data_IF_306475994138
#
_entry.id   IF_306475994138
#
_cell.length_a   1.000
_cell.length_b   1.000
_cell.length_c   1.000
_cell.angle_alpha   90.00
_cell.angle_beta   90.00
_cell.angle_gamma   90.00
#
_symmetry.space_group_name_H-M   'P 1'
#
loop_
_entity.id
_entity.type
_entity.pdbx_description
1 polymer ?
#
# COMPACT_ATOMS: atom_id res chain seq x y z
N UNK A 1 -24.49 -68.70 -32.08
CA UNK A 1 -24.56 -67.89 -32.60
C UNK A 1 -24.08 -66.65 -31.87
N UNK A 2 -22.40 -66.95 -31.52
CA UNK A 2 -21.73 -65.70 -30.83
C UNK A 2 -22.54 -64.40 -31.17
N UNK A 3 -23.08 -63.30 -30.25
CA UNK A 3 -23.32 -62.18 -30.14
C UNK A 3 -22.31 -61.55 -30.23
N UNK A 4 -21.77 -61.14 -31.33
CA UNK A 4 -20.80 -60.04 -31.63
C UNK A 4 -20.97 -58.73 -31.39
N UNK A 5 -22.50 -58.73 -31.40
CA UNK A 5 -23.29 -56.99 -31.37
C UNK A 5 -23.31 -56.69 -29.65
N UNK A 6 -23.19 -57.97 -28.55
CA UNK A 6 -23.23 -57.29 -27.56
C UNK A 6 -22.11 -57.32 -26.64
N UNK A 7 -21.15 -57.87 -27.83
CA UNK A 7 -19.65 -57.26 -26.67
C UNK A 7 -19.36 -56.13 -26.99
N UNK A 8 -19.64 -55.62 -28.54
CA UNK A 8 -19.38 -54.28 -28.94
C UNK A 8 -20.18 -53.05 -27.93
N UNK A 9 -21.45 -53.61 -27.41
CA UNK A 9 -22.09 -53.07 -26.55
C UNK A 9 -21.45 -52.94 -25.02
N UNK A 10 -20.93 -53.73 -24.65
CA UNK A 10 -20.26 -54.23 -23.27
C UNK A 10 -19.05 -53.08 -23.47
N UNK A 11 -18.35 -53.13 -24.80
CA UNK A 11 -17.22 -51.84 -24.84
C UNK A 11 -17.63 -50.92 -25.02
N UNK A 12 -18.69 -50.40 -25.66
CA UNK A 12 -18.64 -48.88 -26.16
C UNK A 12 -19.22 -48.35 -24.83
N UNK A 13 -20.11 -49.17 -23.91
CA UNK A 13 -20.37 -49.22 -22.78
C UNK A 13 -19.21 -48.07 -21.77
N UNK A 14 -18.40 -49.82 -21.46
CA UNK A 14 -17.38 -49.30 -20.64
C UNK A 14 -16.18 -48.12 -20.89
N UNK A 15 -16.05 -47.57 -22.24
CA UNK A 15 -15.30 -46.63 -22.64
C UNK A 15 -16.53 -45.42 -22.22
N UNK A 16 -17.23 -45.09 -22.38
CA UNK A 16 -18.34 -44.06 -21.90
C UNK A 16 -18.29 -43.93 -20.22
N UNK A 17 -18.40 -44.75 -19.55
CA UNK A 17 -17.91 -44.90 -18.46
C UNK A 17 -16.88 -44.36 -17.75
N UNK A 18 -15.82 -44.96 -18.52
CA UNK A 18 -14.56 -44.57 -18.27
C UNK A 18 -14.23 -43.07 -18.60
N UNK A 19 -14.87 -42.59 -19.21
CA UNK A 19 -15.05 -40.89 -20.06
C UNK A 19 -15.61 -40.34 -19.24
N UNK A 20 -16.68 -40.77 -18.74
CA UNK A 20 -17.48 -39.83 -17.56
C UNK A 20 -16.82 -39.87 -16.17
N UNK A 21 -16.36 -40.94 -15.70
CA UNK A 21 -15.24 -41.16 -14.81
C UNK A 21 -14.15 -40.36 -14.70
N UNK A 22 -13.19 -40.27 -16.29
CA UNK A 22 -12.46 -39.62 -16.03
C UNK A 22 -12.67 -37.44 -15.95
N UNK A 23 -13.89 -37.17 -16.24
CA UNK A 23 -14.71 -35.97 -16.36
C UNK A 23 -15.15 -35.87 -14.59
N UNK A 24 -15.51 -36.93 -13.87
CA UNK A 24 -16.17 -36.37 -12.44
C UNK A 24 -14.59 -36.41 -11.80
N UNK A 25 -13.73 -37.01 -11.80
CA UNK A 25 -12.51 -36.78 -11.41
C UNK A 25 -11.15 -36.02 -11.83
N UNK A 26 -12.19 -35.12 -12.74
CA UNK A 26 -11.48 -33.87 -13.38
C UNK A 26 -12.32 -32.75 -12.34
N UNK A 27 -13.80 -33.03 -12.72
CA UNK A 27 -14.51 -31.76 -11.32
C UNK A 27 -14.08 -31.89 -10.35
N UNK A 28 -13.88 -32.84 -9.61
CA UNK A 28 -14.19 -33.18 -8.40
C UNK A 28 -12.31 -32.58 -8.00
N UNK A 29 -10.82 -32.63 -8.78
CA UNK A 29 -9.89 -31.83 -8.59
C UNK A 29 -10.14 -30.45 -8.94
N UNK A 30 -10.77 -29.88 -9.62
CA UNK A 30 -11.19 -28.31 -9.81
C UNK A 30 -12.50 -28.03 -8.64
N UNK A 31 -13.17 -28.89 -8.04
CA UNK A 31 -13.92 -28.45 -6.82
C UNK A 31 -12.78 -28.25 -5.50
N UNK A 32 -12.33 -29.46 -5.26
CA UNK A 32 -11.91 -29.70 -3.96
C UNK A 32 -10.22 -28.89 -3.79
N UNK A 33 -9.51 -29.31 -5.01
CA UNK A 33 -7.84 -29.36 -4.92
C UNK A 33 -7.73 -27.61 -5.57
N UNK A 34 -8.32 -27.42 -6.61
CA UNK A 34 -8.10 -26.53 -7.45
C UNK A 34 -8.98 -25.18 -7.09
N UNK A 35 -8.16 -24.42 -5.73
CA UNK A 35 -9.09 -22.97 -5.06
C UNK A 35 -9.20 -21.67 -5.92
N UNK A 36 -8.35 -22.09 -7.06
CA UNK A 36 -8.25 -20.88 -7.90
C UNK A 36 -9.60 -20.39 -8.71
N UNK A 37 -10.79 -21.82 -8.86
CA UNK A 37 -11.31 -20.52 -9.61
C UNK A 37 -12.36 -19.99 -8.93
N UNK A 38 -12.75 -20.61 -7.39
CA UNK A 38 -13.36 -19.22 -6.31
C UNK A 38 -12.68 -18.16 -6.28
N UNK A 39 -11.25 -18.32 -6.51
CA UNK A 39 -10.08 -16.50 -6.05
C UNK A 39 -10.94 -15.71 -7.62
N UNK A 40 -11.20 -16.34 -8.52
CA UNK A 40 -11.31 -15.45 -10.07
C UNK A 40 -12.72 -14.59 -9.77
N UNK A 41 -14.01 -15.69 -9.28
CA UNK A 41 -14.84 -14.49 -8.75
C UNK A 41 -15.04 -14.17 -7.24
N UNK A 42 -14.42 -14.05 -6.33
CA UNK A 42 -13.73 -13.58 -5.11
C UNK A 42 -13.21 -12.26 -5.38
N UNK A 43 -12.57 -12.46 -6.60
CA UNK A 43 -11.29 -11.18 -6.65
C UNK A 43 -11.63 -10.11 -7.10
N UNK A 44 -13.06 -10.17 -7.75
CA UNK A 44 -13.98 -8.96 -8.24
C UNK A 44 -14.71 -8.13 -7.57
N UNK A 45 -14.78 -8.86 -6.07
CA UNK A 45 -15.63 -8.61 -4.93
C UNK A 45 -14.96 -8.12 -3.70
N UNK A 46 -13.45 -8.44 -3.50
CA UNK A 46 -12.52 -8.35 -2.84
C UNK A 46 -11.58 -6.89 -2.54
N UNK A 47 -11.14 -6.15 -2.26
CA UNK A 47 -10.51 -4.90 -1.90
C UNK A 47 -10.04 -4.83 -0.57
N UNK A 48 -8.22 -5.12 -1.20
CA UNK A 48 -7.31 -5.39 -0.27
C UNK A 48 -6.64 -3.90 0.08
N UNK A 49 -6.90 -3.10 0.94
CA UNK A 49 -6.45 -2.17 1.48
C UNK A 49 -5.11 -2.10 2.97
N UNK A 50 -4.07 -2.26 2.28
CA UNK A 50 -3.01 -1.66 3.16
C UNK A 50 -3.04 -0.89 4.09
N UNK A 51 -2.67 -0.64 5.20
CA UNK A 51 -2.75 -0.20 6.63
C UNK A 51 -1.37 -0.36 6.72
N UNK A 52 -1.08 1.43 6.71
CA UNK A 52 0.63 1.68 6.96
C UNK A 52 0.58 1.99 8.13
N UNK A 53 1.69 1.77 9.52
CA UNK A 53 2.05 2.03 11.03
C UNK A 53 2.36 3.23 10.92
N UNK A 54 2.01 3.83 11.98
CA UNK A 54 2.72 4.83 11.90
C UNK A 54 4.23 4.60 12.88
N UNK A 55 5.60 5.50 11.81
CA UNK A 55 6.94 4.83 12.62
C UNK A 55 6.79 5.23 13.79
N UNK A 56 8.28 4.84 14.33
CA UNK A 56 8.40 4.79 15.74
C UNK A 56 8.76 6.53 15.99
N UNK A 57 8.78 6.97 17.09
CA UNK A 57 9.05 8.29 17.67
C UNK A 57 10.62 8.44 18.27
N UNK A 58 11.21 9.10 17.64
CA UNK A 58 12.69 9.62 18.34
C UNK A 58 12.67 10.46 19.19
N UNK A 59 13.42 10.07 20.00
CA UNK A 59 13.35 10.91 21.40
C UNK A 59 14.61 11.34 22.29
N UNK A 60 15.09 12.43 22.18
CA UNK A 60 16.48 12.89 22.61
C UNK A 60 16.96 12.18 24.56
N UNK A 61 18.16 12.11 25.04
CA UNK A 61 18.41 11.53 26.20
C UNK A 61 17.64 11.99 27.73
N UNK A 62 17.28 12.86 27.49
CA UNK A 62 16.05 14.08 28.16
C UNK A 62 14.66 13.48 27.99
N UNK A 63 14.26 12.36 26.88
CA UNK A 63 12.99 12.45 26.41
C UNK A 63 12.04 13.14 25.63
N UNK A 64 12.66 14.38 24.94
CA UNK A 64 12.14 15.37 24.65
C UNK A 64 12.76 14.72 23.20
N UNK A 65 10.94 14.63 22.59
CA UNK A 65 10.68 14.70 20.74
C UNK A 65 11.39 15.26 19.93
N UNK A 66 12.17 14.32 18.95
CA UNK A 66 13.13 14.88 18.20
C UNK A 66 12.72 14.71 16.38
N UNK A 67 12.07 13.60 16.52
CA UNK A 67 11.25 13.27 15.32
C UNK A 67 9.84 12.87 15.37
N UNK A 68 9.33 13.32 15.33
CA UNK A 68 7.31 12.70 15.19
C UNK A 68 6.97 12.49 14.06
N UNK A 69 5.44 11.58 13.82
CA UNK A 69 5.02 11.47 12.77
C UNK A 69 3.21 12.57 12.86
N UNK A 70 3.72 13.69 11.57
CA UNK A 70 2.44 14.18 11.07
C UNK A 70 1.55 13.51 10.13
N UNK A 71 0.54 13.83 10.42
CA UNK A 71 -0.50 13.08 9.22
C UNK A 71 -0.62 13.65 7.74
N UNK A 72 -0.81 12.58 7.04
CA UNK A 72 -0.84 13.17 5.19
C UNK A 72 -1.56 12.07 4.86
N UNK A 73 -2.13 12.15 3.98
CA UNK A 73 -3.26 11.70 2.72
C UNK A 73 -2.19 11.38 1.29
N UNK A 74 -2.28 10.17 0.82
CA UNK A 74 -1.84 9.98 -0.05
C UNK A 74 -3.06 10.05 -1.50
N UNK A 75 -3.19 10.76 -2.28
CA UNK A 75 -4.79 10.60 -3.29
C UNK A 75 -4.28 9.19 -4.33
N UNK A 76 -4.58 8.37 -4.33
CA UNK A 76 -4.42 6.99 -4.90
C UNK A 76 -5.43 7.06 -6.37
N UNK A 77 -5.44 6.35 -7.88
CA UNK A 77 -6.05 6.27 -8.54
C UNK A 77 -5.94 4.99 -9.00
N UNK A 78 -7.55 4.68 -9.42
CA UNK A 78 -7.50 2.97 -9.79
C UNK A 78 -8.09 3.24 -11.40
N UNK A 79 -6.75 3.04 -12.36
CA UNK A 79 -7.20 3.33 -13.89
C UNK A 79 -8.94 3.02 -14.23
N UNK A 80 -9.25 1.40 -13.56
CA UNK A 80 -10.67 0.47 -14.54
C UNK A 80 -11.53 1.26 -13.64
N UNK A 81 -11.49 2.34 -12.43
CA UNK A 81 -12.74 2.87 -11.79
C UNK A 81 -12.79 4.38 -12.11
N UNK A 82 -11.87 5.14 -13.16
CA UNK A 82 -11.90 6.01 -13.72
C UNK A 82 -12.86 6.59 -14.50
N UNK A 83 -14.20 6.97 -14.07
CA UNK A 83 -14.85 8.01 -14.62
C UNK A 83 -14.68 8.99 -15.45
N UNK A 84 -15.48 9.68 -16.05
CA UNK A 84 -15.06 11.47 -16.98
C UNK A 84 -15.41 12.42 -15.70
N UNK A 85 -14.74 12.80 -15.39
CA UNK A 85 -15.51 13.82 -13.92
C UNK A 85 -14.79 15.34 -13.92
N UNK A 86 -15.16 16.28 -13.61
CA UNK A 86 -14.64 17.60 -13.65
C UNK A 86 -13.19 18.02 -13.08
N UNK A 87 -12.03 17.97 -14.33
CA UNK A 87 -10.77 18.03 -14.21
C UNK A 87 -10.29 19.45 -13.36
N UNK A 88 -11.48 20.39 -14.02
CA UNK A 88 -11.08 21.92 -13.47
C UNK A 88 -10.54 22.55 -11.76
N UNK A 89 -12.46 22.10 -11.22
CA UNK A 89 -12.82 21.60 -10.23
C UNK A 89 -11.49 21.23 -9.04
N UNK A 90 -11.26 19.76 -9.37
CA UNK A 90 -10.21 18.61 -9.17
C UNK A 90 -8.71 19.69 -8.84
N UNK A 91 -8.61 19.97 -10.10
CA UNK A 91 -7.34 21.12 -10.31
C UNK A 91 -7.21 21.89 -9.07
N UNK A 92 -8.58 22.50 -9.14
CA UNK A 92 -8.40 23.89 -8.03
C UNK A 92 -8.29 23.69 -6.81
N UNK A 93 -9.35 22.59 -6.63
CA UNK A 93 -8.90 21.76 -5.03
C UNK A 93 -7.59 20.96 -4.66
N UNK A 94 -7.35 21.05 -5.25
CA UNK A 94 -5.81 19.87 -5.25
C UNK A 94 -4.39 21.17 -5.50
N UNK A 95 -4.11 21.72 -5.95
CA UNK A 95 -3.31 22.90 -6.54
C UNK A 95 -2.40 22.28 -7.60
N UNK A 96 -3.13 21.58 -8.27
CA UNK A 96 -1.91 20.75 -9.50
C UNK A 96 -2.98 21.47 -10.91
N UNK A 97 -2.39 20.95 -11.63
CA UNK A 97 -2.31 21.16 -13.31
C UNK A 97 -2.90 20.31 -13.69
N UNK A 98 -4.01 20.32 -15.08
CA UNK A 98 -5.06 19.34 -16.07
C UNK A 98 -3.60 18.32 -16.38
N UNK A 99 -2.50 19.08 -16.47
CA UNK A 99 -1.30 18.28 -17.60
C UNK A 99 -0.91 16.94 -16.73
N UNK A 100 -0.29 17.52 -15.30
CA UNK A 100 -0.38 16.50 -14.44
C UNK A 100 -1.36 15.78 -14.23
N UNK A 101 -2.95 15.97 -14.12
CA UNK A 101 -3.28 14.37 -14.08
C UNK A 101 -3.33 13.87 -15.31
N UNK A 102 -3.36 14.15 -16.84
CA UNK A 102 -3.43 13.24 -17.45
C UNK A 102 -1.79 12.92 -17.69
N UNK A 103 -0.62 13.47 -17.64
CA UNK A 103 0.27 12.24 -17.17
C UNK A 103 0.06 11.35 -16.09
N UNK A 104 -0.33 11.34 -14.84
CA UNK A 104 0.04 10.28 -14.04
C UNK A 104 -1.41 9.37 -14.15
N UNK A 105 -2.32 9.74 -14.56
CA UNK A 105 -3.71 8.47 -15.43
C UNK A 105 -2.81 7.85 -16.06
N UNK A 106 -2.18 8.67 -17.34
CA UNK A 106 -1.43 7.62 -18.25
C UNK A 106 -0.49 6.85 -17.78
N UNK A 107 0.33 7.16 -16.76
CA UNK A 107 1.35 6.55 -16.23
C UNK A 107 1.00 5.04 -15.04
N UNK A 108 -0.16 5.66 -14.71
CA UNK A 108 -1.03 4.70 -13.80
C UNK A 108 -1.82 3.33 -14.90
N UNK A 109 -2.25 4.05 -15.86
CA UNK A 109 -2.77 2.70 -17.07
C UNK A 109 -1.63 1.76 -17.70
N UNK A 110 -0.12 2.70 -17.81
CA UNK A 110 0.76 1.90 -18.33
C UNK A 110 0.83 0.69 -17.27
N UNK A 111 1.33 1.19 -16.24
CA UNK A 111 1.80 0.18 -15.07
C UNK A 111 0.70 -0.55 -14.96
N UNK A 112 -0.45 -0.43 -14.75
CA UNK A 112 -1.65 -1.62 -14.22
C UNK A 112 -2.89 -1.04 -14.80
N UNK A 113 -3.50 -1.57 -15.56
CA UNK A 113 -5.35 -1.26 -15.11
C UNK A 113 -6.09 -1.30 -14.05
N UNK A 114 -5.46 -2.28 -13.56
CA UNK A 114 -6.49 -2.87 -12.75
C UNK A 114 -5.75 -2.98 -10.87
N UNK A 115 -4.82 -2.41 -11.15
CA UNK A 115 -3.57 -2.14 -9.91
C UNK A 115 -3.77 -0.34 -8.96
N UNK A 116 -4.63 0.22 -8.29
CA UNK A 116 -4.17 1.48 -8.14
C UNK A 116 -2.85 1.60 -7.88
N UNK A 117 -2.95 3.18 -8.16
CA UNK A 117 -1.16 3.99 -8.15
C UNK A 117 -1.43 4.83 -7.24
N UNK A 118 -0.13 5.21 -6.81
CA UNK A 118 -0.55 6.56 -6.24
C UNK A 118 -0.79 7.84 -7.00
N UNK A 119 -1.59 8.88 -7.02
CA UNK A 119 -1.66 10.00 -8.40
C UNK A 119 -0.58 10.59 -7.33
N UNK A 120 -1.05 11.10 -5.87
CA UNK A 120 -0.46 12.68 -5.43
C UNK A 120 -0.38 12.11 -4.20
N UNK A 121 0.91 12.32 -3.77
CA UNK A 121 1.30 12.11 -2.36
C UNK A 121 1.25 13.10 -1.43
N UNK A 122 1.51 12.81 -0.06
CA UNK A 122 1.65 14.13 1.02
C UNK A 122 0.44 15.22 0.80
N UNK A 123 -0.30 15.02 0.77
CA UNK A 123 -1.79 15.58 0.72
C UNK A 123 -1.69 16.05 2.52
N UNK A 124 -1.38 17.75 3.02
CA UNK A 124 -1.91 17.78 3.79
C UNK A 124 -3.37 17.44 4.76
N UNK A 125 -3.45 17.68 5.29
CA UNK A 125 -4.89 17.30 6.46
C UNK A 125 -5.64 18.45 5.89
N UNK A 126 -5.41 19.82 6.22
CA UNK A 126 -6.07 21.12 5.55
C UNK A 126 -6.67 20.81 4.50
N UNK A 127 -5.72 20.34 3.49
CA UNK A 127 -6.68 20.30 1.75
C UNK A 127 -7.23 19.31 2.11
N UNK A 128 -6.86 18.26 2.38
CA UNK A 128 -7.72 16.72 2.29
C UNK A 128 -8.90 17.08 3.23
N UNK A 129 -9.11 18.01 4.01
CA UNK A 129 -10.50 18.14 4.48
C UNK A 129 -11.53 18.68 3.96
N UNK A 130 -10.85 19.51 2.91
CA UNK A 130 -11.48 20.20 1.88
C UNK A 130 -11.89 19.16 0.72
N UNK A 131 -10.73 18.63 0.43
CA UNK A 131 -11.32 17.41 -0.96
C UNK A 131 -11.99 16.17 0.03
N UNK A 132 -12.17 15.75 1.05
CA UNK A 132 -13.04 14.69 1.34
C UNK A 132 -14.30 14.51 0.89
N UNK A 133 -14.73 15.75 1.26
CA UNK A 133 -16.17 16.11 0.92
C UNK A 133 -16.86 16.38 -0.11
N UNK A 134 -15.88 16.43 -1.68
CA UNK A 134 -16.40 16.28 -2.75
C UNK A 134 -15.83 14.84 -3.13
N UNK A 135 -15.13 13.71 -2.72
CA UNK A 135 -14.51 13.15 -3.08
C UNK A 135 -15.21 12.17 -3.45
N UNK A 136 -16.67 11.60 -3.37
CA UNK A 136 -17.75 11.56 -4.21
C UNK A 136 -18.17 11.96 -5.55
N UNK A 137 -17.69 13.11 -6.02
CA UNK A 137 -17.54 13.16 -7.58
C UNK A 137 -16.17 12.96 -8.31
N UNK A 138 -15.39 12.08 -7.46
CA UNK A 138 -14.13 11.66 -8.46
C UNK A 138 -14.12 10.14 -8.18
N UNK A 139 -14.40 9.35 -9.00
CA UNK A 139 -14.78 8.41 -8.91
C UNK A 139 -13.56 7.52 -9.24
N UNK A 140 -12.82 6.67 -9.01
CA UNK A 140 -11.62 5.60 -9.38
C UNK A 140 -10.36 6.09 -8.06
N UNK A 141 -10.97 7.58 -7.34
CA UNK A 141 -9.82 8.25 -6.81
C UNK A 141 -10.20 7.89 -5.08
N UNK A 142 -9.59 7.66 -4.39
CA UNK A 142 -9.44 7.13 -2.83
C UNK A 142 -8.40 7.69 -2.02
N UNK A 143 -8.47 8.11 -0.71
CA UNK A 143 -7.67 8.30 -0.34
C UNK A 143 -7.07 7.47 0.81
N UNK A 144 -5.81 6.96 0.72
CA UNK A 144 -5.31 6.39 1.79
C UNK A 144 -4.08 6.86 2.81
N UNK A 145 -4.91 6.98 4.16
CA UNK A 145 -4.17 7.53 5.29
C UNK A 145 -2.73 7.30 5.35
N UNK A 146 -1.73 8.15 6.22
CA UNK A 146 -0.12 7.98 5.85
C UNK A 146 0.43 8.49 6.93
N UNK A 147 1.13 8.67 7.38
CA UNK A 147 2.33 9.53 8.02
C UNK A 147 3.67 10.28 7.71
N UNK A 148 3.73 11.08 7.47
CA UNK A 148 5.06 12.02 7.28
C UNK A 148 5.97 11.67 8.47
N UNK A 149 7.40 12.05 7.80
CA UNK A 149 8.45 12.14 9.20
C UNK A 149 8.21 13.93 9.55
N UNK A 150 8.27 14.64 10.66
CA UNK A 150 8.24 15.95 11.32
C UNK A 150 9.23 15.62 11.87
N UNK A 151 10.62 16.74 11.62
CA UNK A 151 11.74 16.69 12.52
C UNK A 151 11.46 18.42 13.11
N UNK A 152 11.00 17.90 14.28
CA UNK A 152 10.53 19.35 15.55
C UNK A 152 12.11 20.33 15.47
N UNK A 153 12.76 20.20 15.28
CA UNK A 153 14.42 20.87 15.01
C UNK A 153 14.84 20.56 14.11
N UNK A 154 15.85 21.15 13.11
CA UNK A 154 16.64 21.61 11.89
C UNK A 154 18.09 21.32 12.51
N UNK A 155 18.36 20.20 13.42
CA UNK A 155 19.16 19.87 14.11
C UNK A 155 19.33 18.61 13.76
N UNK A 156 20.77 18.13 14.04
CA UNK A 156 21.33 16.35 13.55
C UNK A 156 21.11 16.31 12.31
N UNK A 157 20.82 16.83 10.86
CA UNK A 157 20.53 15.79 9.85
C UNK A 157 21.46 14.96 9.80
N UNK A 158 22.37 15.13 9.87
CA UNK A 158 23.67 13.62 9.45
C UNK A 158 23.31 12.56 10.53
N UNK A 159 22.72 12.67 11.68
CA UNK A 159 22.81 11.54 12.42
C UNK A 159 21.45 11.31 12.50
N UNK A 160 20.19 12.09 12.55
CA UNK A 160 19.21 11.37 12.43
C UNK A 160 18.90 10.89 10.92
N UNK A 161 19.31 11.69 9.91
CA UNK A 161 19.52 11.37 8.60
C UNK A 161 18.25 11.44 8.29
N UNK A 162 17.46 11.07 6.97
CA UNK A 162 16.06 11.16 6.39
C UNK A 162 15.65 9.57 5.76
N UNK A 163 14.09 9.91 6.00
CA UNK A 163 13.47 9.02 4.69
C UNK A 163 13.38 9.72 3.48
N UNK A 164 13.41 8.85 2.47
CA UNK A 164 12.93 8.70 1.07
C UNK A 164 11.99 7.93 0.44
N UNK A 165 11.42 7.50 -0.77
CA UNK A 165 10.52 7.25 -1.59
C UNK A 165 11.60 5.67 -2.03
N UNK A 166 11.17 4.23 -1.56
CA UNK A 166 11.79 3.18 -2.41
C UNK A 166 11.95 3.13 -3.75
N UNK A 167 12.83 2.15 -4.10
CA UNK A 167 12.87 2.09 -5.60
C UNK A 167 12.66 0.55 -5.62
N UNK A 168 13.29 0.34 -6.79
CA UNK A 168 13.10 -0.81 -7.82
C UNK A 168 14.14 -1.46 -7.03
N UNK A 169 15.23 -1.56 -6.37
CA UNK A 169 16.26 -2.15 -5.61
C UNK A 169 16.01 -2.70 -4.49
N UNK A 170 15.68 -1.80 -3.62
CA UNK A 170 14.93 -1.70 -2.35
C UNK A 170 13.99 -2.58 -2.20
N UNK A 171 12.58 -2.52 -3.29
CA UNK A 171 12.02 -3.69 -3.14
C UNK A 171 11.82 -5.39 -3.75
N UNK A 172 13.41 -5.42 -4.72
CA UNK A 172 13.86 -6.81 -4.79
C UNK A 172 14.35 -7.24 -3.23
N UNK A 173 14.94 -6.18 -2.29
CA UNK A 173 15.84 -6.67 -1.24
C UNK A 173 14.92 -7.07 0.08
N UNK A 174 13.90 -6.42 0.25
CA UNK A 174 13.03 -5.77 0.91
C UNK A 174 11.43 -6.50 0.73
N UNK A 175 11.05 -7.59 0.13
CA UNK A 175 9.58 -7.56 -0.10
C UNK A 175 8.37 -6.93 0.42
N UNK A 176 8.98 -5.97 2.00
CA UNK A 176 8.05 -5.28 2.79
C UNK A 176 7.52 -4.26 2.22
N UNK A 177 8.50 -3.66 1.04
CA UNK A 177 8.28 -2.31 0.73
C UNK A 177 7.24 -2.30 -0.70
N UNK A 178 6.53 -1.52 -1.66
CA UNK A 178 5.96 -1.36 -2.23
C UNK A 178 6.21 -0.15 -3.05
N UNK A 179 5.90 0.25 -4.27
CA UNK A 179 6.32 1.57 -4.92
C UNK A 179 5.00 2.71 -4.48
N UNK A 180 6.11 3.78 -3.94
CA UNK A 180 5.26 4.71 -3.18
C UNK A 180 5.61 4.72 -1.56
N UNK A 181 6.09 4.13 -1.30
CA UNK A 181 6.45 3.41 0.26
C UNK A 181 8.26 4.27 0.46
N UNK A 182 7.90 4.80 1.42
CA UNK A 182 9.05 5.29 2.24
C UNK A 182 9.90 4.32 3.24
N UNK A 183 11.04 4.24 2.93
CA UNK A 183 12.13 4.04 4.12
C UNK A 183 13.32 4.74 4.57
N UNK A 184 14.18 4.52 5.60
CA UNK A 184 15.24 5.51 5.87
C UNK A 184 16.62 5.12 5.40
N UNK A 185 16.70 6.39 4.76
CA UNK A 185 17.78 6.44 3.77
C UNK A 185 19.48 6.42 4.32
N UNK A 186 19.22 7.40 5.23
CA UNK A 186 20.61 7.04 6.27
C UNK A 186 19.85 7.43 7.76
N UNK A 187 21.71 8.06 8.63
CA UNK A 187 21.36 8.77 9.81
C UNK A 187 20.96 6.88 10.81
N UNK A 188 20.45 7.16 11.90
CA UNK A 188 19.34 6.79 12.46
C UNK A 188 18.12 6.03 12.18
N UNK A 189 17.48 6.97 11.09
CA UNK A 189 16.10 6.41 10.29
C UNK A 189 16.81 5.35 9.61
N UNK A 190 17.70 5.05 8.66
CA UNK A 190 18.46 4.17 8.18
C UNK A 190 18.66 2.33 9.55
N UNK A 191 19.91 2.73 10.16
CA UNK A 191 20.55 1.78 11.28
C UNK A 191 18.78 1.23 11.96
N UNK A 192 18.07 1.81 12.38
CA UNK A 192 17.10 1.11 13.00
C UNK A 192 15.98 1.10 12.40
N UNK A 193 15.53 0.94 10.84
CA UNK A 193 14.61 1.18 10.22
C UNK A 193 13.97 -0.58 10.28
N UNK A 194 14.23 -1.31 10.79
CA UNK A 194 13.57 -2.82 11.08
C UNK A 194 12.46 -2.43 12.29
N UNK A 195 13.11 -1.47 13.02
CA UNK A 195 12.39 -1.00 14.51
C UNK A 195 11.44 -0.15 14.28
N UNK A 196 11.84 0.86 13.17
CA UNK A 196 10.84 1.93 13.45
C UNK A 196 10.19 1.56 12.28
N UNK A 197 10.02 1.17 11.38
CA UNK A 197 8.80 0.95 10.32
C UNK A 197 7.93 0.62 11.40
N UNK A 198 8.12 -0.51 11.93
CA UNK A 198 6.34 -1.40 12.24
C UNK A 198 6.10 -2.12 11.02
N UNK A 199 4.97 -3.15 11.40
CA UNK A 199 4.39 -4.05 10.12
C UNK A 199 3.25 -3.33 9.82
N UNK A 200 3.14 -3.65 8.20
CA UNK A 200 1.71 -3.00 7.60
C UNK A 200 0.46 -4.24 7.88
N UNK A 201 -0.30 -3.47 8.06
CA UNK A 201 -1.30 -4.20 8.21
C UNK A 201 -2.56 -4.27 7.02
N UNK A 202 -3.19 -5.41 6.83
CA UNK A 202 -4.01 -5.46 5.50
C UNK A 202 -5.78 -5.61 6.22
N UNK A 203 -6.64 -4.53 5.89
CA UNK A 203 -8.50 -4.36 5.83
C UNK A 203 -9.00 -4.84 4.24
N UNK A 204 -9.83 -6.04 4.61
CA UNK A 204 -10.22 -6.93 3.31
C UNK A 204 -11.68 -6.31 3.51
N UNK A 205 -12.39 -5.57 2.00
CA UNK A 205 -13.42 -4.96 2.54
C UNK A 205 -14.01 -5.90 0.85
N UNK A 206 -15.59 -6.04 0.80
CA UNK A 206 -16.62 -6.12 0.02
C UNK A 206 -16.77 -4.93 -0.40
N UNK A 207 -16.77 -5.21 -2.29
CA UNK A 207 -17.09 -3.88 -3.02
C UNK A 207 -17.88 -4.20 -4.05
N UNK A 208 -18.81 -4.02 -4.27
CA UNK A 208 -20.25 -3.77 -5.18
C UNK A 208 -19.68 -3.52 -6.65
N UNK A 209 -20.20 -3.71 -7.55
CA UNK A 209 -19.92 -3.22 -8.78
C UNK A 209 -19.59 -1.78 -9.05
N UNK A 210 -20.25 -1.06 -8.16
CA UNK A 210 -19.99 0.46 -8.36
C UNK A 210 -19.40 1.07 -7.36
N UNK A 211 -17.97 -0.26 -6.94
CA UNK A 211 -16.95 -0.43 -6.04
C UNK A 211 -16.68 0.25 -4.67
N UNK A 212 -18.37 0.30 -3.97
CA UNK A 212 -18.29 1.29 -3.44
C UNK A 212 -18.30 -0.23 -2.19
N UNK A 213 -17.71 0.04 -0.56
CA UNK A 213 -17.30 -0.53 0.62
C UNK A 213 -18.55 -0.77 1.16
N UNK A 214 -18.68 -2.34 0.76
CA UNK A 214 -20.11 -2.88 1.52
C UNK A 214 -19.87 -2.96 2.98
N UNK A 215 -18.77 -3.40 3.08
CA UNK A 215 -18.01 -3.83 4.62
C UNK A 215 -17.08 -4.88 4.78
N UNK A 216 -16.53 -4.93 6.10
CA UNK A 216 -15.18 -5.55 5.81
C UNK A 216 -16.09 -7.15 5.87
N UNK A 217 -14.89 -8.24 4.77
CA UNK A 217 -14.67 -9.46 4.34
C UNK A 217 -15.03 -10.09 5.75
N UNK A 218 -16.39 -11.03 5.70
CA UNK A 218 -16.62 -11.98 7.05
C UNK A 218 -16.20 -11.29 8.36
N UNK A 219 -16.69 -10.22 8.47
CA UNK A 219 -16.61 -9.35 9.69
C UNK A 219 -15.19 -9.02 10.06
N UNK A 220 -14.44 -9.22 9.08
CA UNK A 220 -13.24 -8.33 9.75
C UNK A 220 -11.83 -9.33 10.03
N UNK A 221 -12.58 -11.18 10.28
CA UNK A 221 -12.02 -12.31 10.33
C UNK A 221 -10.41 -12.47 9.59
N UNK A 222 -10.45 -12.00 8.36
CA UNK A 222 -9.06 -11.89 7.91
C UNK A 222 -8.23 -10.82 7.82
N UNK A 223 -8.79 -9.27 8.36
CA UNK A 223 -7.91 -8.17 8.67
C UNK A 223 -7.26 -8.65 9.89
N UNK A 224 -5.63 -7.90 9.68
CA UNK A 224 -4.73 -7.71 10.39
C UNK A 224 -4.15 -6.41 10.98
N UNK A 225 -4.27 -6.13 11.52
CA UNK A 225 -3.98 -4.49 12.57
C UNK A 225 -2.70 -4.53 11.92
N UNK A 226 -2.38 -3.26 11.47
CA UNK A 226 -1.27 -2.99 11.27
C UNK A 226 -0.28 -2.26 13.20
N UNK A 227 0.58 -3.15 13.05
CA UNK A 227 1.85 -2.59 14.66
C UNK A 227 2.51 -1.58 14.04
N UNK A 228 2.25 -0.61 15.11
CA UNK A 228 3.20 0.52 15.36
C UNK A 228 4.74 0.15 15.35
N UNK A 229 5.51 0.97 14.76
CA UNK A 229 7.10 0.84 14.62
C UNK A 229 7.79 1.43 16.52
N UNK A 230 8.61 0.91 17.03
CA UNK A 230 9.44 1.22 17.58
C UNK A 230 9.49 2.44 18.38
N UNK A 231 9.50 3.22 19.13
CA UNK A 231 10.19 4.93 19.33
C UNK A 231 11.55 4.01 19.94
N UNK A 232 12.58 4.92 19.72
CA UNK A 232 13.81 4.94 19.80
C UNK A 232 14.28 6.30 20.57
N UNK A 233 14.90 5.85 21.61
CA UNK A 233 15.71 7.08 22.45
C UNK A 233 17.26 6.97 22.71
N UNK A 234 17.61 8.17 21.63
CA UNK A 234 18.88 8.24 21.55
C UNK A 234 19.61 9.05 22.80
N UNK A 235 21.22 8.82 22.87
CA UNK A 235 21.78 9.27 23.80
C UNK A 235 22.20 10.61 23.78
N UNK A 236 21.80 11.23 22.28
CA UNK A 236 22.26 12.61 22.02
C UNK A 236 21.52 13.96 22.89
N UNK A 237 21.41 14.81 23.07
CA UNK A 237 21.12 15.91 23.60
C UNK A 237 20.97 16.98 22.46
N UNK A 238 19.74 17.21 22.67
CA UNK A 238 19.27 18.15 21.68
C UNK A 238 19.60 19.93 21.79
N UNK A 239 19.92 20.19 22.27
CA UNK A 239 20.07 21.11 22.98
C UNK A 239 21.95 21.58 22.95
N UNK A 240 22.46 20.69 23.34
CA UNK A 240 23.95 20.36 23.35
C UNK A 240 24.19 20.45 21.34
N UNK A 241 23.17 19.24 21.10
CA UNK A 241 24.09 19.61 19.29
C UNK A 241 23.77 20.45 18.69
N UNK A 242 22.12 21.48 19.04
CA UNK A 242 21.83 22.19 18.63
C UNK A 242 23.27 23.99 19.16
N UNK A 243 23.84 23.55 20.11
CA UNK A 243 24.36 24.79 21.01
C UNK A 243 25.79 24.33 20.18
N UNK A 244 26.46 23.22 19.43
CA UNK A 244 27.90 22.60 18.65
C UNK A 244 27.55 23.07 17.29
N UNK A 245 26.59 22.84 16.50
CA UNK A 245 26.13 23.31 15.21
C UNK A 245 25.92 24.70 15.56
N UNK A 246 25.36 25.80 15.93
CA UNK A 246 25.52 27.40 15.81
C UNK A 246 26.85 27.88 16.17
N UNK A 247 28.21 27.00 17.02
CA UNK A 247 29.25 27.22 16.71
C UNK A 247 30.03 27.03 15.52
N UNK A 248 29.70 25.74 15.09
CA UNK A 248 30.27 25.68 13.98
C UNK A 248 29.71 26.45 12.77
N UNK A 249 28.57 27.15 12.65
CA UNK A 249 27.83 27.54 11.57
C UNK A 249 28.50 28.15 10.46
N UNK A 250 30.12 28.53 10.37
CA UNK A 250 30.56 29.37 9.72
C UNK A 250 32.00 28.56 9.55
N UNK A 251 31.88 27.43 9.88
CA UNK A 251 33.34 26.51 9.85
C UNK A 251 32.71 25.06 9.50
N UNK A 252 33.53 24.35 8.27
CA UNK A 252 33.82 23.26 8.03
C UNK A 252 34.16 22.11 8.50
N UNK A 253 34.23 21.22 9.57
CA UNK A 253 34.53 20.78 10.54
C UNK A 253 33.05 19.87 11.37
N UNK A 254 33.58 18.78 11.80
CA UNK A 254 33.05 17.72 12.77
C UNK A 254 32.89 18.45 14.50
N UNK A 255 32.03 17.85 14.90
CA UNK A 255 32.29 17.93 16.45
C UNK A 255 31.24 16.54 17.00
N UNK A 256 31.92 15.74 17.50
CA UNK A 256 31.45 13.95 18.28
C UNK A 256 31.56 14.35 19.39
#
# INVERSE_FOLDING_TARGET
MNNQFANRYYIISGIFVLVVFIYLVRLFYMQIIDNSYKFSAENNSQRYVTLYPARGLIYDRKGQLIVSNQAAYDLMVNPQELRPFDTATFCSILGITPEYVRQTIRKARNYSRYKSSPFLYQIPDSVYAAFQEQLYRFPGFYVQPRTLRHYERKIAAHFLGYVGEVDSSHIKNDPYYQMGDYIGMSGLEKAYEKELRGVKGVKIYLVDVHNRIKGSLANGRFDRPAVQGKNVTATIDADLQAYGEKLIKNFRGGIV
#
